data_IF_969178096935
#
_entry.id   IF_969178096935
#
_cell.length_a   1.000
_cell.length_b   1.000
_cell.length_c   1.000
_cell.angle_alpha   90.00
_cell.angle_beta   90.00
_cell.angle_gamma   90.00
#
_symmetry.space_group_name_H-M   'P 1'
#
loop_
_entity.id
_entity.type
_entity.pdbx_description
1 polymer ?
#
# COMPACT_ATOMS: atom_id res chain seq x y z
N UNK A 1 73.79 -77.36 -18.54
CA UNK A 1 73.82 -76.37 -17.49
C UNK A 1 74.30 -76.73 -15.94
N UNK A 2 75.54 -75.99 -16.15
CA UNK A 2 76.40 -76.65 -14.23
C UNK A 2 74.51 -75.45 -13.24
N UNK A 3 75.40 -75.70 -12.08
CA UNK A 3 74.48 -74.90 -11.04
C UNK A 3 74.42 -73.77 -11.22
N UNK A 4 75.48 -73.23 -11.32
CA UNK A 4 76.06 -71.86 -11.43
C UNK A 4 75.09 -71.03 -12.52
N UNK A 5 74.89 -71.43 -13.69
CA UNK A 5 74.00 -70.93 -14.47
C UNK A 5 72.76 -70.98 -14.07
N UNK A 6 72.04 -71.66 -13.53
CA UNK A 6 70.98 -71.47 -13.65
C UNK A 6 70.73 -70.77 -11.65
N UNK A 7 71.64 -70.38 -11.49
CA UNK A 7 71.69 -69.43 -10.25
C UNK A 7 71.49 -67.98 -10.85
N UNK A 8 72.48 -67.47 -12.00
CA UNK A 8 72.61 -66.33 -12.64
C UNK A 8 71.30 -65.95 -13.26
N UNK A 9 70.17 -67.39 -13.84
CA UNK A 9 69.34 -66.54 -14.63
C UNK A 9 68.38 -66.71 -13.79
N UNK A 10 68.35 -67.37 -12.62
CA UNK A 10 67.68 -66.88 -11.49
C UNK A 10 67.51 -65.83 -10.84
N UNK A 11 68.98 -64.98 -10.84
CA UNK A 11 69.13 -63.41 -10.38
C UNK A 11 68.65 -62.56 -11.18
N UNK A 12 69.10 -62.62 -12.08
CA UNK A 12 68.89 -62.36 -13.53
C UNK A 12 67.03 -61.14 -13.49
N UNK A 13 66.41 -63.14 -13.50
CA UNK A 13 64.88 -62.62 -13.67
C UNK A 13 64.51 -62.16 -12.28
N UNK A 14 65.00 -61.97 -10.93
CA UNK A 14 64.45 -61.60 -9.80
C UNK A 14 64.95 -59.95 -10.49
N UNK A 15 66.22 -59.45 -10.57
CA UNK A 15 66.66 -58.28 -10.89
C UNK A 15 65.39 -57.81 -11.76
N UNK A 16 65.41 -58.47 -12.63
CA UNK A 16 64.23 -57.79 -14.27
C UNK A 16 62.61 -57.69 -13.29
N UNK A 17 62.54 -58.34 -12.09
CA UNK A 17 60.86 -58.46 -12.07
C UNK A 17 61.03 -57.19 -10.71
N UNK A 18 62.27 -56.72 -9.98
CA UNK A 18 62.33 -56.12 -8.80
C UNK A 18 62.40 -54.41 -9.52
N UNK A 19 63.41 -54.48 -10.60
CA UNK A 19 63.36 -53.20 -11.55
C UNK A 19 62.14 -51.79 -11.74
N UNK A 20 60.80 -52.96 -11.96
CA UNK A 20 59.66 -51.93 -12.09
C UNK A 20 59.56 -51.83 -10.83
N UNK A 21 59.26 -52.55 -9.69
CA UNK A 21 58.68 -52.54 -8.53
C UNK A 21 59.32 -51.14 -7.69
N UNK A 22 61.07 -50.83 -8.10
CA UNK A 22 61.34 -50.07 -7.56
C UNK A 22 61.58 -48.67 -8.00
N UNK A 23 61.28 -48.57 -9.65
CA UNK A 23 60.88 -47.57 -10.24
C UNK A 23 59.38 -47.03 -9.62
N UNK A 24 58.68 -47.38 -9.28
CA UNK A 24 56.84 -47.52 -9.09
C UNK A 24 57.26 -47.14 -7.79
N UNK A 25 58.08 -47.26 -6.89
CA UNK A 25 58.39 -46.39 -5.19
C UNK A 25 59.11 -45.43 -5.42
N UNK A 26 60.21 -45.39 -6.39
CA UNK A 26 60.55 -44.05 -6.35
C UNK A 26 59.71 -42.70 -6.80
N UNK A 27 58.50 -43.32 -8.04
CA UNK A 27 57.69 -42.17 -8.52
C UNK A 27 56.63 -42.02 -6.96
N UNK A 28 56.71 -43.16 -6.54
CA UNK A 28 55.83 -42.77 -5.22
C UNK A 28 56.26 -41.61 -4.14
N UNK A 29 57.28 -42.13 -4.08
CA UNK A 29 58.40 -41.21 -3.20
C UNK A 29 58.69 -39.59 -3.54
N UNK A 30 58.74 -39.48 -5.20
CA UNK A 30 58.64 -38.22 -5.77
C UNK A 30 57.20 -37.34 -5.14
N UNK A 31 56.31 -37.87 -5.67
CA UNK A 31 54.99 -37.87 -5.54
C UNK A 31 54.54 -37.24 -4.48
N UNK A 32 54.85 -38.24 -3.07
CA UNK A 32 55.10 -37.72 -1.90
C UNK A 32 55.86 -36.18 -1.58
N UNK A 33 57.13 -36.32 -2.40
CA UNK A 33 57.69 -35.06 -1.74
C UNK A 33 57.30 -34.21 -2.71
N UNK A 34 56.99 -34.61 -3.52
CA UNK A 34 55.88 -32.75 -4.21
C UNK A 34 55.15 -32.68 -3.22
N UNK A 35 54.15 -33.35 -2.58
CA UNK A 35 52.45 -33.44 -2.07
C UNK A 35 53.07 -32.69 -0.86
N UNK A 36 54.34 -32.94 -0.08
CA UNK A 36 54.45 -32.27 1.84
C UNK A 36 54.62 -31.17 1.43
N UNK A 37 55.47 -30.46 0.62
CA UNK A 37 55.46 -28.67 0.56
C UNK A 37 54.11 -28.23 0.05
N UNK A 38 53.14 -28.82 -0.76
CA UNK A 38 52.12 -28.38 -1.03
C UNK A 38 51.25 -28.50 0.35
N UNK A 39 51.27 -29.72 1.20
CA UNK A 39 50.22 -30.01 2.47
C UNK A 39 50.66 -28.79 3.40
N UNK A 40 52.10 -29.07 3.27
CA UNK A 40 52.73 -27.63 4.67
C UNK A 40 52.62 -26.22 4.00
N UNK A 41 52.49 -26.01 3.24
CA UNK A 41 52.30 -24.20 2.44
C UNK A 41 50.47 -24.31 2.64
N UNK A 42 49.73 -24.98 2.14
CA UNK A 42 48.25 -24.98 2.75
C UNK A 42 48.06 -24.56 3.62
N UNK A 43 48.82 -25.85 4.81
CA UNK A 43 48.16 -25.46 6.48
C UNK A 43 49.05 -24.06 6.77
N UNK A 44 50.29 -23.68 6.38
CA UNK A 44 50.91 -22.87 6.70
C UNK A 44 49.98 -21.29 6.18
N UNK A 45 49.89 -21.61 5.09
CA UNK A 45 48.58 -20.39 4.82
C UNK A 45 47.36 -19.96 5.89
N UNK A 46 46.75 -21.40 5.68
CA UNK A 46 45.53 -21.40 6.78
C UNK A 46 45.66 -20.96 7.81
N UNK A 47 46.87 -21.31 8.50
CA UNK A 47 47.11 -21.05 9.95
C UNK A 47 47.60 -18.76 10.02
N UNK A 48 48.51 -19.08 8.98
CA UNK A 48 48.72 -17.39 8.62
C UNK A 48 47.21 -16.32 8.87
N UNK A 49 46.12 -16.96 7.59
CA UNK A 49 44.83 -16.08 7.84
C UNK A 49 44.15 -16.39 8.48
N UNK A 50 44.30 -17.56 9.48
CA UNK A 50 43.65 -17.59 11.11
C UNK A 50 44.04 -16.74 11.99
N UNK A 51 45.40 -16.49 11.90
CA UNK A 51 45.61 -15.33 13.09
C UNK A 51 44.93 -14.27 12.39
N UNK A 52 44.76 -13.90 11.51
CA UNK A 52 44.31 -12.61 11.54
C UNK A 52 42.32 -13.01 12.30
N UNK A 53 41.89 -13.67 12.05
CA UNK A 53 40.85 -14.06 12.36
C UNK A 53 40.88 -14.65 14.13
N UNK A 54 41.76 -13.99 14.77
CA UNK A 54 42.24 -14.44 16.10
C UNK A 54 41.27 -14.76 17.20
N UNK A 55 40.02 -13.89 17.57
CA UNK A 55 39.31 -14.59 18.47
C UNK A 55 38.18 -14.90 18.70
N UNK A 56 37.41 -15.66 17.48
CA UNK A 56 36.62 -16.39 17.17
C UNK A 56 36.65 -17.97 15.88
N UNK A 57 37.66 -18.20 15.77
CA UNK A 57 37.90 -18.88 14.32
C UNK A 57 38.84 -20.34 15.20
N UNK A 58 37.81 -21.31 15.98
CA UNK A 58 37.97 -22.84 16.06
C UNK A 58 37.81 -23.40 15.36
N UNK A 59 38.82 -24.31 14.54
CA UNK A 59 39.07 -25.35 14.05
C UNK A 59 37.86 -26.21 13.61
N UNK A 60 37.30 -26.73 15.16
CA UNK A 60 36.38 -27.48 15.36
C UNK A 60 34.99 -27.05 15.32
N UNK A 61 34.67 -25.90 15.23
CA UNK A 61 33.43 -24.91 14.72
C UNK A 61 33.23 -25.13 12.99
N UNK A 62 34.43 -24.25 12.83
CA UNK A 62 35.05 -24.92 11.23
C UNK A 62 34.47 -26.26 10.42
N UNK A 63 35.27 -27.02 10.82
CA UNK A 63 35.15 -28.66 10.60
C UNK A 63 33.31 -28.78 11.01
N UNK A 64 32.67 -28.35 12.11
CA UNK A 64 31.41 -28.67 12.28
C UNK A 64 30.18 -27.89 11.33
N UNK A 65 30.22 -26.55 10.78
CA UNK A 65 30.02 -26.20 9.60
C UNK A 65 30.21 -26.48 8.50
N UNK A 66 31.20 -27.11 7.84
CA UNK A 66 31.54 -27.55 6.76
C UNK A 66 30.99 -28.95 7.06
N UNK A 67 30.62 -29.53 7.67
CA UNK A 67 29.78 -30.75 7.67
C UNK A 67 28.55 -30.52 7.54
N UNK A 68 27.87 -29.71 8.58
CA UNK A 68 26.90 -29.26 8.66
C UNK A 68 26.11 -28.32 7.29
N UNK A 69 26.96 -27.81 6.61
CA UNK A 69 27.02 -27.11 5.20
C UNK A 69 26.91 -28.50 4.20
N UNK A 70 27.71 -29.61 4.30
CA UNK A 70 27.15 -30.78 3.25
C UNK A 70 26.13 -31.53 3.28
N UNK A 71 25.68 -31.40 4.72
CA UNK A 71 24.49 -32.58 5.24
C UNK A 71 23.47 -31.36 4.63
N UNK A 72 23.18 -30.28 4.59
CA UNK A 72 22.18 -28.87 4.21
C UNK A 72 22.64 -29.15 3.09
N UNK A 73 23.06 -29.39 2.42
CA UNK A 73 23.16 -28.78 0.42
C UNK A 73 22.22 -28.67 -0.50
N UNK A 74 20.90 -29.93 -0.26
CA UNK A 74 19.87 -29.61 -0.91
C UNK A 74 19.03 -28.30 -0.36
N UNK A 75 19.27 -28.20 1.33
CA UNK A 75 18.51 -26.75 1.78
C UNK A 75 19.29 -25.44 1.28
N UNK A 76 20.18 -25.34 1.26
CA UNK A 76 21.27 -24.04 0.57
C UNK A 76 20.96 -23.94 -0.92
N UNK A 77 20.94 -25.18 -1.87
CA UNK A 77 20.14 -25.41 -3.38
C UNK A 77 19.16 -24.87 -3.49
N UNK A 78 17.92 -25.28 -2.63
CA UNK A 78 16.86 -24.61 -2.75
C UNK A 78 16.79 -23.11 -2.32
N UNK A 79 17.44 -22.51 -0.92
CA UNK A 79 17.19 -21.24 -0.93
C UNK A 79 17.98 -20.41 -1.97
N UNK A 80 19.09 -20.91 -2.91
CA UNK A 80 19.66 -20.22 -3.96
C UNK A 80 18.71 -20.48 -5.14
N UNK A 81 17.97 -21.58 -5.33
CA UNK A 81 16.70 -21.46 -6.40
C UNK A 81 15.57 -20.36 -5.65
N UNK A 82 15.25 -20.52 -4.91
CA UNK A 82 14.29 -19.46 -3.96
C UNK A 82 14.85 -18.01 -4.75
N UNK A 83 16.02 -18.01 -4.12
CA UNK A 83 16.59 -16.02 -4.81
C UNK A 83 16.46 -16.07 -6.27
N UNK A 84 17.20 -17.05 -6.43
CA UNK A 84 16.74 -16.68 -8.41
C UNK A 84 15.41 -16.78 -8.58
N UNK A 85 14.52 -17.67 -8.63
CA UNK A 85 12.78 -17.00 -8.84
C UNK A 85 12.83 -15.67 -8.28
N UNK A 86 12.61 -15.35 -7.06
CA UNK A 86 12.91 -13.99 -6.53
C UNK A 86 12.78 -12.56 -7.66
N UNK A 87 14.59 -12.89 -8.10
CA UNK A 87 15.07 -11.91 -8.98
C UNK A 87 14.19 -12.22 -10.47
N UNK A 88 14.35 -13.44 -11.02
CA UNK A 88 13.28 -13.79 -11.97
C UNK A 88 11.69 -13.06 -11.95
N UNK A 89 11.26 -13.11 -10.59
CA UNK A 89 10.42 -12.24 -10.40
C UNK A 89 9.95 -10.88 -10.65
N UNK A 90 11.24 -10.18 -9.89
CA UNK A 90 11.46 -8.84 -9.96
C UNK A 90 11.73 -8.13 -11.54
N UNK A 91 12.54 -9.38 -12.22
CA UNK A 91 12.80 -8.76 -13.73
C UNK A 91 11.64 -9.29 -14.29
N UNK A 92 10.50 -10.04 -14.12
CA UNK A 92 9.11 -9.99 -14.97
C UNK A 92 8.46 -8.84 -14.55
N UNK A 93 8.69 -8.23 -12.68
CA UNK A 93 8.15 -7.23 -12.88
C UNK A 93 8.47 -5.78 -12.92
N UNK A 94 9.75 -5.57 -13.31
CA UNK A 94 10.33 -4.52 -13.69
C UNK A 94 9.97 -3.94 -14.79
N UNK A 95 9.71 -4.08 -16.03
CA UNK A 95 8.87 -3.50 -16.98
C UNK A 95 7.88 -2.78 -16.31
N UNK A 96 6.88 -3.73 -15.47
CA UNK A 96 5.31 -3.40 -15.40
C UNK A 96 5.30 -2.21 -14.42
N UNK A 97 6.49 -2.39 -13.59
CA UNK A 97 6.42 -1.49 -12.52
C UNK A 97 7.37 0.01 -13.14
N UNK A 98 8.12 -0.27 -14.10
CA UNK A 98 8.85 1.15 -15.22
C UNK A 98 7.57 1.91 -16.00
N UNK A 99 6.52 1.02 -16.36
CA UNK A 99 5.45 1.71 -16.72
C UNK A 99 4.45 2.25 -15.99
N UNK A 100 3.64 1.71 -14.83
CA UNK A 100 3.12 1.59 -13.58
C UNK A 100 3.31 2.82 -12.88
N UNK A 101 4.59 2.78 -12.46
CA UNK A 101 5.12 3.87 -11.54
C UNK A 101 4.78 5.42 -11.71
N UNK A 102 5.46 5.73 -13.35
CA UNK A 102 5.08 7.05 -13.71
C UNK A 102 3.53 7.33 -13.66
N UNK A 103 2.56 6.22 -14.13
CA UNK A 103 1.08 7.13 -14.14
C UNK A 103 0.74 6.93 -12.90
N UNK A 104 1.36 6.27 -11.77
CA UNK A 104 0.67 6.34 -10.32
C UNK A 104 0.93 8.02 -10.23
N UNK A 105 2.31 8.05 -10.63
CA UNK A 105 2.97 9.32 -10.25
C UNK A 105 2.28 10.27 -10.69
N UNK A 106 1.48 10.41 -11.83
CA UNK A 106 1.39 11.36 -12.51
C UNK A 106 -0.42 11.25 -11.93
N UNK A 107 -0.81 10.15 -11.71
CA UNK A 107 -2.07 10.16 -11.16
C UNK A 107 -2.12 10.73 -9.76
N UNK A 108 -1.11 10.55 -8.98
CA UNK A 108 -1.52 11.45 -7.79
C UNK A 108 -1.43 12.59 -7.69
N UNK A 109 -0.35 13.12 -8.62
CA UNK A 109 0.02 14.26 -8.97
C UNK A 109 -1.14 15.53 -9.20
N UNK A 110 -2.06 14.84 -10.23
CA UNK A 110 -3.48 15.12 -10.47
C UNK A 110 -4.18 15.75 -9.45
N UNK A 111 -4.25 14.49 -8.45
CA UNK A 111 -5.18 14.19 -7.40
C UNK A 111 -4.58 15.34 -6.58
N UNK A 112 -3.29 15.66 -6.52
CA UNK A 112 -2.67 16.24 -5.47
C UNK A 112 -3.11 18.42 -6.26
N UNK A 113 -2.44 18.52 -7.30
CA UNK A 113 -3.21 19.85 -8.59
C UNK A 113 -5.07 20.05 -8.01
N UNK A 114 -5.79 18.86 -8.24
CA UNK A 114 -7.40 19.43 -7.72
C UNK A 114 -7.50 19.47 -6.14
N UNK A 115 -6.19 19.31 -5.48
CA UNK A 115 -6.29 19.84 -4.24
C UNK A 115 -7.35 18.73 -3.40
N UNK A 116 -7.16 16.93 -3.71
CA UNK A 116 -7.98 16.46 -3.18
C UNK A 116 -7.44 15.79 -2.04
N UNK A 117 -5.64 15.71 -2.07
CA UNK A 117 -5.60 15.22 -0.60
C UNK A 117 -5.97 16.17 0.06
N UNK A 118 -5.83 17.91 0.12
CA UNK A 118 -5.97 18.73 0.93
C UNK A 118 -7.63 18.44 1.70
N UNK A 119 -8.63 17.87 0.65
CA UNK A 119 -9.88 18.05 1.29
C UNK A 119 -9.87 16.78 2.28
N UNK A 120 -9.09 15.74 1.61
CA UNK A 120 -8.94 14.92 2.51
C UNK A 120 -8.74 14.97 4.33
N UNK A 121 -7.74 15.46 3.72
CA UNK A 121 -6.76 15.81 5.60
C UNK A 121 -7.92 17.20 6.25
N UNK A 122 -8.40 17.57 5.49
CA UNK A 122 -8.96 18.73 5.58
C UNK A 122 -10.36 17.87 6.80
N UNK A 123 -10.66 17.24 6.12
CA UNK A 123 -12.00 16.08 6.50
C UNK A 123 -11.65 15.29 7.49
N UNK A 124 -10.65 15.06 7.76
CA UNK A 124 -10.08 14.68 8.83
C UNK A 124 -9.81 15.08 9.91
N UNK A 125 -9.16 15.83 9.66
CA UNK A 125 -9.05 16.95 10.90
C UNK A 125 -10.29 17.52 11.32
N UNK A 126 -11.77 17.85 10.26
CA UNK A 126 -12.97 18.35 10.87
C UNK A 126 -13.30 16.86 12.01
N UNK A 127 -12.95 15.90 11.11
CA UNK A 127 -13.81 14.71 11.87
C UNK A 127 -13.02 14.46 13.59
N UNK A 128 -11.70 14.82 13.62
CA UNK A 128 -11.03 14.64 14.88
C UNK A 128 -11.61 15.92 15.64
N UNK A 129 -11.74 17.02 14.81
CA UNK A 129 -11.99 18.31 15.79
C UNK A 129 -13.63 17.80 16.22
N UNK A 130 -14.26 17.68 15.80
CA UNK A 130 -16.05 16.96 16.11
C UNK A 130 -15.95 16.13 16.92
N UNK A 131 -14.55 14.96 17.14
CA UNK A 131 -14.86 13.91 18.12
C UNK A 131 -14.28 14.71 19.27
N UNK A 132 -13.02 15.65 19.17
CA UNK A 132 -12.86 15.91 20.25
C UNK A 132 -13.59 17.15 21.18
N UNK A 133 -14.31 17.63 20.31
CA UNK A 133 -15.65 18.16 21.17
C UNK A 133 -16.90 18.25 21.19
N UNK A 134 -17.76 17.29 20.61
CA UNK A 134 -18.75 16.69 20.64
C UNK A 134 -18.89 15.37 20.70
N UNK A 135 -20.12 14.68 21.81
CA UNK A 135 -20.07 13.18 22.02
C UNK A 135 -20.73 12.58 21.03
N UNK A 136 -20.75 11.32 20.99
CA UNK A 136 -21.19 10.61 19.90
C UNK A 136 -22.99 10.73 19.75
N UNK A 137 -23.40 10.88 20.56
CA UNK A 137 -24.71 10.90 20.62
C UNK A 137 -25.36 12.89 20.07
N UNK A 138 -24.01 14.03 20.40
CA UNK A 138 -24.10 14.83 19.67
C UNK A 138 -24.09 14.97 18.01
N UNK A 139 -22.96 14.04 17.45
CA UNK A 139 -22.49 13.90 15.94
C UNK A 139 -23.81 13.19 15.83
N UNK A 140 -24.63 12.73 16.00
CA UNK A 140 -26.05 11.43 15.07
C UNK A 140 -26.56 12.55 15.15
N UNK A 141 -27.23 13.69 15.74
CA UNK A 141 -28.05 14.86 16.15
C UNK A 141 -28.00 15.72 15.35
N UNK A 142 -26.60 16.11 14.68
CA UNK A 142 -26.09 16.70 14.21
C UNK A 142 -26.19 15.80 12.52
N UNK A 143 -25.80 15.25 12.63
CA UNK A 143 -26.31 14.51 11.17
C UNK A 143 -27.42 14.94 10.69
N UNK A 144 -28.48 14.28 11.88
CA UNK A 144 -29.82 14.80 11.18
C UNK A 144 -30.27 15.94 10.78
N UNK A 145 -29.83 16.81 12.06
CA UNK A 145 -30.01 18.32 11.31
C UNK A 145 -29.57 18.85 10.22
N UNK A 146 -28.30 18.21 10.07
CA UNK A 146 -27.42 18.15 8.36
C UNK A 146 -28.43 18.19 7.37
N UNK A 147 -28.95 16.81 7.57
CA UNK A 147 -30.04 15.81 6.46
C UNK A 147 -31.08 16.97 6.06
N UNK A 148 -32.04 17.20 7.43
CA UNK A 148 -32.73 18.19 7.47
C UNK A 148 -32.91 19.44 6.42
N UNK A 149 -31.46 20.26 6.75
CA UNK A 149 -31.11 21.59 6.11
C UNK A 149 -30.55 21.15 4.43
N UNK A 150 -30.42 20.06 4.30
CA UNK A 150 -29.96 19.40 2.71
C UNK A 150 -31.62 19.70 2.24
N UNK A 151 -32.54 18.66 2.75
CA UNK A 151 -33.92 18.32 2.45
C UNK A 151 -34.23 19.44 2.21
N UNK A 152 -34.46 20.73 3.14
CA UNK A 152 -34.85 21.99 2.80
C UNK A 152 -34.26 22.42 1.47
N UNK A 153 -33.24 22.85 1.26
CA UNK A 153 -32.48 23.39 0.02
C UNK A 153 -32.93 22.42 -0.91
N UNK A 154 -32.97 21.21 -1.13
CA UNK A 154 -32.95 20.40 -2.28
C UNK A 154 -35.22 21.05 -2.45
N UNK A 155 -35.62 21.30 -1.38
CA UNK A 155 -37.61 21.48 -1.34
C UNK A 155 -37.63 23.05 -2.25
N UNK A 156 -36.85 23.51 -1.65
CA UNK A 156 -36.62 25.47 -1.93
C UNK A 156 -36.16 24.91 -3.44
N UNK A 157 -35.02 24.16 -3.90
CA UNK A 157 -34.93 23.92 -5.51
C UNK A 157 -35.88 23.71 -6.41
N UNK A 158 -36.80 23.63 -5.68
CA UNK A 158 -38.74 22.85 -6.54
C UNK A 158 -39.06 24.09 -7.30
N UNK A 159 -38.94 23.34 -9.11
CA UNK A 159 -39.64 24.92 -9.60
C UNK A 159 -40.88 25.81 -9.06
N UNK A 160 -41.62 24.94 -8.41
CA UNK A 160 -42.50 25.74 -8.00
C UNK A 160 -42.88 26.73 -7.06
N UNK A 161 -41.34 26.50 -5.85
CA UNK A 161 -40.90 27.46 -4.93
C UNK A 161 -40.43 28.22 -4.98
N UNK A 162 -39.56 28.22 -6.53
CA UNK A 162 -38.34 29.23 -6.95
C UNK A 162 -39.11 30.23 -7.43
N UNK A 163 -40.26 30.00 -8.44
CA UNK A 163 -41.14 30.79 -8.86
C UNK A 163 -42.13 31.28 -8.19
N UNK A 164 -42.51 31.05 -6.53
CA UNK A 164 -43.37 31.40 -5.53
C UNK A 164 -42.23 32.57 -5.69
N UNK A 165 -40.87 32.40 -4.85
CA UNK A 165 -39.97 33.23 -4.02
C UNK A 165 -39.77 34.57 -5.36
N UNK A 166 -39.60 34.36 -6.61
CA UNK A 166 -39.33 35.18 -7.64
C UNK A 166 -40.64 35.77 -7.73
N UNK A 167 -42.05 35.79 -7.68
CA UNK A 167 -43.05 35.95 -7.65
C UNK A 167 -43.02 37.17 -6.25
N UNK A 168 -42.39 36.83 -5.20
CA UNK A 168 -42.47 37.67 -3.93
C UNK A 168 -41.45 38.48 -4.00
N UNK A 169 -40.27 37.97 -4.49
CA UNK A 169 -38.93 39.21 -4.27
C UNK A 169 -39.41 40.53 -5.61
N UNK A 170 -40.04 40.32 -5.92
CA UNK A 170 -40.74 41.62 -6.95
C UNK A 170 -41.66 42.33 -6.50
N UNK A 171 -42.38 41.73 -5.43
CA UNK A 171 -43.60 43.07 -4.37
C UNK A 171 -42.88 43.60 -3.83
N UNK A 172 -41.69 44.10 -3.30
CA UNK A 172 -40.94 45.31 -2.75
C UNK A 172 -40.95 46.14 -3.66
N UNK A 173 -40.32 45.97 -5.42
CA UNK A 173 -40.03 46.94 -6.23
C UNK A 173 -41.62 47.18 -7.02
N UNK A 174 -42.50 46.89 -6.63
CA UNK A 174 -43.88 47.11 -7.19
C UNK A 174 -44.96 47.25 -6.36
N UNK A 175 -44.51 47.98 -5.04
CA UNK A 175 -45.37 48.72 -4.11
C UNK A 175 -44.81 49.44 -3.02
N UNK A 176 -45.53 50.58 -3.11
CA UNK A 176 -45.16 51.72 -2.62
C UNK A 176 -45.15 51.34 -0.67
N UNK A 177 -44.29 50.55 0.00
CA UNK A 177 -44.80 49.91 1.75
C UNK A 177 -44.46 51.08 2.32
N UNK A 178 -43.54 52.43 1.91
CA UNK A 178 -43.59 53.54 2.65
C UNK A 178 -45.29 54.42 3.27
N UNK A 179 -45.76 54.39 1.96
CA UNK A 179 -47.28 54.98 1.58
C UNK A 179 -48.35 54.26 2.42
N UNK A 180 -48.38 53.16 2.89
CA UNK A 180 -49.61 52.28 2.55
C UNK A 180 -50.60 52.74 3.59
N UNK A 181 -51.82 53.16 2.90
CA UNK A 181 -53.27 53.41 3.60
C UNK A 181 -53.59 52.42 4.53
N UNK A 182 -53.72 52.70 5.85
CA UNK A 182 -54.39 51.67 6.51
C UNK A 182 -56.25 51.42 5.90
N UNK A 183 -56.25 50.46 5.79
CA UNK A 183 -57.76 49.73 5.68
C UNK A 183 -58.49 49.59 7.06
N UNK A 184 -59.49 50.39 7.13
CA UNK A 184 -60.24 49.96 7.93
C UNK A 184 -61.49 48.45 7.64
N UNK A 185 -62.51 48.54 9.14
CA UNK A 185 -63.57 47.57 8.62
C UNK A 185 -64.19 47.93 7.08
N UNK A 186 -64.80 49.28 7.19
CA UNK A 186 -65.91 49.33 5.44
C UNK A 186 -64.99 49.24 4.50
N UNK A 187 -63.36 49.61 4.65
CA UNK A 187 -62.63 49.61 3.36
C UNK A 187 -62.17 47.63 2.79
N UNK A 188 -61.99 47.02 3.97
CA UNK A 188 -61.88 45.54 3.81
C UNK A 188 -63.60 45.20 3.22
N UNK A 189 -64.64 45.54 3.64
CA UNK A 189 -65.48 45.12 2.61
C UNK A 189 -65.41 45.80 1.57
N UNK A 190 -65.79 46.68 1.13
CA UNK A 190 -65.50 47.97 -0.33
C UNK A 190 -64.32 46.92 -0.98
N UNK A 191 -63.01 46.90 -0.47
CA UNK A 191 -61.88 45.88 -0.85
C UNK A 191 -62.50 44.77 -1.65
N UNK A 192 -63.40 43.68 -1.16
CA UNK A 192 -63.69 42.50 -1.60
C UNK A 192 -64.33 42.99 -2.66
N UNK A 193 -65.12 44.34 -3.37
CA UNK A 193 -65.32 44.40 -4.76
C UNK A 193 -64.69 44.04 -6.19
N UNK A 194 -63.05 44.83 -5.70
CA UNK A 194 -62.16 44.65 -6.17
C UNK A 194 -61.57 43.47 -6.89
N UNK A 195 -61.30 42.92 -8.29
CA UNK A 195 -61.17 41.65 -8.72
C UNK A 195 -59.60 41.74 -8.24
N UNK A 196 -59.27 42.34 -8.41
CA UNK A 196 -56.98 42.29 -7.75
C UNK A 196 -57.43 42.04 -6.47
N UNK A 197 -57.79 42.36 -5.55
CA UNK A 197 -57.83 42.07 -3.91
C UNK A 197 -58.62 40.33 -3.53
N UNK A 198 -59.30 40.58 -4.07
CA UNK A 198 -60.44 39.00 -4.40
C UNK A 198 -59.42 38.05 -4.55
N UNK A 199 -58.69 38.57 -5.79
CA UNK A 199 -57.67 37.08 -6.36
C UNK A 199 -56.52 37.28 -4.91
N UNK A 200 -55.89 38.14 -4.37
CA UNK A 200 -54.91 38.15 -3.67
C UNK A 200 -55.58 37.27 -2.49
N UNK A 201 -56.88 37.52 -2.29
CA UNK A 201 -57.34 36.98 -0.52
C UNK A 201 -57.41 35.52 -1.18
N UNK A 202 -58.21 34.82 -2.62
CA UNK A 202 -58.63 33.35 -2.77
C UNK A 202 -57.15 33.02 -2.58
N UNK A 203 -56.12 33.28 -3.11
CA UNK A 203 -54.42 32.66 -3.03
C UNK A 203 -54.27 32.47 -1.51
N UNK A 204 -54.07 33.81 -1.11
CA UNK A 204 -54.05 33.55 1.01
C UNK A 204 -55.04 32.41 1.56
N UNK A 205 -56.29 32.18 0.78
CA UNK A 205 -56.97 30.84 1.36
C UNK A 205 -56.17 30.17 1.28
N UNK A 206 -56.53 29.80 -0.07
CA UNK A 206 -55.99 28.09 -0.72
C UNK A 206 -53.99 28.17 -0.12
N UNK A 207 -53.41 28.65 0.27
CA UNK A 207 -52.29 29.00 0.91
C UNK A 207 -52.64 28.60 2.46
N UNK A 208 -53.53 29.13 3.24
CA UNK A 208 -53.52 28.83 4.63
C UNK A 208 -54.10 27.14 4.68
N UNK A 209 -54.71 26.96 3.58
CA UNK A 209 -55.37 25.81 3.24
C UNK A 209 -54.91 24.81 3.52
N UNK A 210 -54.03 25.04 2.93
CA UNK A 210 -52.43 23.99 2.40
C UNK A 210 -51.88 23.81 3.57
N UNK A 211 -51.68 25.54 4.36
CA UNK A 211 -50.91 24.76 5.27
C UNK A 211 -51.80 24.55 6.85
N UNK A 212 -53.36 24.34 6.74
CA UNK A 212 -53.72 24.04 7.54
C UNK A 212 -53.91 22.15 7.33
N UNK A 213 -53.59 22.01 6.05
CA UNK A 213 -53.00 20.16 5.76
C UNK A 213 -51.73 19.52 6.29
N UNK A 214 -50.80 20.86 6.51
CA UNK A 214 -49.50 20.14 7.04
C UNK A 214 -48.93 20.12 8.62
N UNK A 215 -50.12 21.01 9.21
CA UNK A 215 -50.57 20.97 10.87
C UNK A 215 -50.65 19.34 11.40
N UNK A 216 -49.95 19.56 12.32
CA UNK A 216 -49.78 17.82 13.13
C UNK A 216 -51.33 17.30 12.98
N UNK A 217 -51.14 16.04 12.19
CA UNK A 217 -52.13 15.35 11.97
C UNK A 217 -52.83 15.32 13.99
N UNK A 218 -54.42 15.96 13.63
CA UNK A 218 -54.94 15.63 15.19
C UNK A 218 -55.04 14.14 15.02
N UNK A 219 -54.53 13.12 15.94
CA UNK A 219 -54.99 12.43 16.66
C UNK A 219 -56.15 12.42 17.65
#
# INVERSE_FOLDING_TARGET
MTNEELILEKLERLETQIQPLIKTSEKFAELKNDLIPIGNHATALLIKELTEVEAGFQLENFLSLTKEAMRNTENFIFALKQMASIIEFVKDLEPLLKSAVPQIIHYLDELEQKGVFRIIKSTVDLRTKIAATYTAEDIEVMGDGLVAVLGLAKSLSNPKAIVLLEKLSQIPSKVELENAKSIGVFGLASAGFNPEISKGLGVLMELTKAMGKIGPDND
#
